data_IF_974392464835
#
_entry.id   IF_974392464835
#
_cell.length_a   1.000
_cell.length_b   1.000
_cell.length_c   1.000
_cell.angle_alpha   90.00
_cell.angle_beta   90.00
_cell.angle_gamma   90.00
#
_symmetry.space_group_name_H-M   'P 1'
#
loop_
_entity.id
_entity.type
_entity.pdbx_description
1 polymer ?
#
# COMPACT_ATOMS: atom_id res chain seq x y z
N UNK A 1 -16.16 -10.91 3.61
CA UNK A 1 -17.16 -10.23 4.17
C UNK A 1 -16.11 -8.75 3.62
N UNK A 2 -15.47 -8.76 4.46
CA UNK A 2 -14.69 -7.67 4.68
C UNK A 2 -13.64 -6.63 3.76
N UNK A 3 -12.60 -8.04 2.87
CA UNK A 3 -12.70 -7.63 1.36
C UNK A 3 -13.52 -6.72 0.64
N UNK A 4 -14.78 -7.78 0.74
CA UNK A 4 -15.75 -7.19 -0.16
C UNK A 4 -16.34 -5.85 0.11
N UNK A 5 -16.26 -5.25 1.11
CA UNK A 5 -16.68 -4.07 1.99
C UNK A 5 -15.38 -3.46 2.19
N UNK A 6 -14.11 -3.63 1.66
CA UNK A 6 -13.20 -2.66 1.02
C UNK A 6 -13.22 -2.17 -0.02
N UNK A 7 -14.00 -3.19 -0.88
CA UNK A 7 -13.82 -2.85 -2.60
C UNK A 7 -14.88 -1.87 -2.73
N UNK A 8 -16.26 -2.11 -1.72
CA UNK A 8 -17.44 -1.48 -1.83
C UNK A 8 -17.05 0.14 -1.46
N UNK A 9 -16.32 0.15 -0.50
CA UNK A 9 -16.39 1.55 0.34
C UNK A 9 -15.01 2.35 -0.20
N UNK A 10 -14.73 2.12 -1.68
CA UNK A 10 -13.68 2.98 -2.34
C UNK A 10 -12.27 3.20 -1.46
N UNK A 11 -12.50 2.40 -0.41
CA UNK A 11 -10.90 2.36 0.72
C UNK A 11 -10.20 1.67 -0.14
N UNK A 12 -9.96 0.47 -1.42
CA UNK A 12 -9.24 -0.10 -1.84
C UNK A 12 -8.65 0.58 -2.89
N UNK A 13 -9.94 2.15 -3.50
CA UNK A 13 -9.15 2.98 -4.52
C UNK A 13 -8.13 3.85 -4.15
N UNK A 14 -8.61 4.16 -2.50
CA UNK A 14 -7.65 5.24 -1.74
C UNK A 14 -5.69 4.87 -1.88
N UNK A 15 -5.99 3.52 -1.22
CA UNK A 15 -4.85 2.44 -1.13
C UNK A 15 -4.08 2.64 -2.36
N UNK A 16 -5.12 2.24 -3.01
CA UNK A 16 -4.09 1.99 -4.91
C UNK A 16 -3.56 3.15 -5.15
N UNK A 17 -4.05 4.33 -5.06
CA UNK A 17 -3.72 5.92 -5.18
C UNK A 17 -2.79 6.13 -4.27
N UNK A 18 -2.55 5.83 -3.08
CA UNK A 18 -1.61 6.27 -2.60
C UNK A 18 0.08 5.30 -2.42
N UNK A 19 0.15 4.01 -3.20
CA UNK A 19 1.02 3.47 -3.24
C UNK A 19 1.15 3.27 -4.83
N UNK A 20 0.39 3.94 -6.14
CA UNK A 20 0.93 4.63 -7.00
C UNK A 20 1.88 6.11 -6.65
N UNK A 21 1.36 6.17 -6.01
CA UNK A 21 2.05 7.93 -5.29
C UNK A 21 3.79 7.34 -4.78
N UNK A 22 3.53 6.47 -4.46
CA UNK A 22 5.17 5.66 -3.38
C UNK A 22 6.02 5.54 -4.83
N UNK A 23 5.29 4.97 -6.12
CA UNK A 23 5.99 3.97 -6.91
C UNK A 23 6.04 5.13 -8.26
N UNK A 24 5.32 6.70 -7.79
CA UNK A 24 6.03 8.09 -8.95
C UNK A 24 7.07 8.16 -8.10
N UNK A 25 6.77 8.49 -6.80
CA UNK A 25 8.05 9.05 -6.44
C UNK A 25 9.10 8.35 -6.50
N UNK A 26 9.73 7.55 -6.24
CA UNK A 26 10.56 6.73 -6.42
C UNK A 26 11.26 6.59 -8.01
N UNK A 27 10.48 7.26 -8.94
CA UNK A 27 10.61 7.57 -10.24
C UNK A 27 11.30 9.05 -10.20
N UNK A 28 10.60 10.14 -9.83
CA UNK A 28 11.00 11.60 -9.06
C UNK A 28 11.91 11.63 -8.81
N UNK A 29 12.06 10.76 -7.33
CA UNK A 29 13.57 11.36 -6.50
C UNK A 29 14.82 11.44 -7.45
N UNK A 30 15.20 10.30 -8.02
CA UNK A 30 16.45 10.36 -8.52
C UNK A 30 16.35 11.08 -10.09
N UNK A 31 15.46 11.68 -10.05
CA UNK A 31 15.63 12.20 -11.79
C UNK A 31 15.71 13.59 -11.53
N UNK A 32 14.63 14.29 -10.24
CA UNK A 32 14.64 15.57 -9.22
C UNK A 32 15.53 15.78 -8.89
N UNK A 33 16.40 15.31 -7.68
CA UNK A 33 16.97 15.77 -6.75
C UNK A 33 18.15 14.96 -7.46
N UNK A 34 18.65 14.20 -8.13
CA UNK A 34 20.15 13.63 -8.09
C UNK A 34 20.40 14.05 -9.99
N UNK A 35 19.52 14.38 -10.57
CA UNK A 35 19.88 14.97 -11.82
C UNK A 35 20.17 13.32 -12.69
N UNK A 36 19.68 12.19 -12.50
CA UNK A 36 20.74 10.98 -13.41
C UNK A 36 19.58 10.99 -14.89
N UNK A 37 20.62 10.91 -15.72
CA UNK A 37 19.81 11.11 -17.47
C UNK A 37 19.17 9.79 -17.39
N UNK A 38 19.84 8.83 -17.02
CA UNK A 38 19.55 7.34 -17.12
C UNK A 38 18.87 6.65 -15.79
N UNK A 39 17.96 5.98 -15.23
CA UNK A 39 17.53 5.29 -14.37
C UNK A 39 17.32 3.85 -14.92
N UNK A 40 18.28 3.02 -14.14
CA UNK A 40 18.36 1.53 -14.67
C UNK A 40 17.06 1.08 -13.27
N UNK A 41 17.05 -0.27 -14.17
CA UNK A 41 15.75 -1.03 -13.06
C UNK A 41 16.38 -1.36 -11.66
N UNK A 42 16.90 -1.22 -11.45
CA UNK A 42 17.80 -1.39 -10.14
C UNK A 42 18.05 -0.10 -9.13
N UNK A 43 18.05 0.71 -9.44
CA UNK A 43 17.86 2.14 -9.03
C UNK A 43 17.03 2.42 -8.61
N UNK A 44 15.90 2.20 -9.73
CA UNK A 44 14.60 2.65 -9.65
C UNK A 44 13.61 1.83 -8.43
N UNK A 45 13.95 0.53 -8.40
CA UNK A 45 13.99 0.15 -6.87
C UNK A 45 14.36 0.08 -5.96
N UNK A 46 15.19 0.78 -5.97
CA UNK A 46 16.28 1.68 -4.91
C UNK A 46 15.73 2.39 -4.21
N UNK A 47 14.80 3.27 -5.44
CA UNK A 47 14.45 4.41 -4.75
C UNK A 47 13.17 4.23 -4.34
N UNK A 48 12.37 3.16 -4.88
CA UNK A 48 11.47 3.45 -4.51
C UNK A 48 11.07 2.73 -3.48
N UNK A 49 12.30 1.63 -2.73
CA UNK A 49 12.60 1.10 -1.49
C UNK A 49 12.70 1.99 -0.07
N UNK A 50 13.36 3.33 -1.03
CA UNK A 50 13.78 4.70 0.48
C UNK A 50 12.34 5.18 0.45
N UNK A 51 11.46 5.45 -0.47
CA UNK A 51 10.11 5.91 -0.42
C UNK A 51 9.30 5.19 0.50
N UNK A 52 9.04 3.98 0.52
CA UNK A 52 8.10 2.78 0.97
C UNK A 52 8.98 3.02 2.23
N UNK A 53 10.64 2.77 3.03
CA UNK A 53 10.82 3.13 4.02
C UNK A 53 11.02 4.20 4.83
N UNK A 54 11.21 5.17 3.92
CA UNK A 54 11.05 6.81 4.73
C UNK A 54 9.28 7.28 4.91
N UNK A 55 8.92 7.37 3.80
CA UNK A 55 7.76 8.12 3.74
C UNK A 55 6.03 7.03 4.04
N UNK A 56 6.56 5.60 3.77
CA UNK A 56 5.24 5.10 3.73
C UNK A 56 5.02 4.75 5.43
N UNK A 57 5.46 4.75 6.07
CA UNK A 57 4.36 4.84 7.87
C UNK A 57 4.00 6.05 7.99
N UNK A 58 4.27 7.19 7.35
CA UNK A 58 3.27 8.05 7.21
C UNK A 58 2.42 8.13 6.17
N UNK A 59 2.28 7.52 5.35
CA UNK A 59 1.13 7.02 3.99
C UNK A 59 -0.11 6.11 4.89
N UNK A 60 0.67 5.05 5.29
CA UNK A 60 -0.15 3.79 5.80
C UNK A 60 -0.42 4.51 7.21
N UNK A 61 -0.30 5.30 8.18
CA UNK A 61 -0.59 5.42 9.51
C UNK A 61 -2.33 5.91 8.61
N UNK A 62 -1.77 7.47 8.16
CA UNK A 62 -3.21 7.70 7.80
C UNK A 62 -4.03 7.19 6.83
N UNK A 63 -3.42 5.86 6.38
CA UNK A 63 -4.90 5.06 5.72
C UNK A 63 -5.67 4.67 6.68
N UNK A 64 -4.84 3.75 7.34
CA UNK A 64 -5.44 2.69 8.61
C UNK A 64 -6.58 4.04 9.53
N UNK A 65 -5.74 5.55 10.11
CA UNK A 65 -6.78 6.29 10.95
C UNK A 65 -7.98 6.55 9.49
N UNK A 66 -8.05 6.67 8.86
CA UNK A 66 -8.80 7.18 7.75
C UNK A 66 -9.97 6.01 7.44
N UNK A 67 -9.43 4.60 7.97
CA UNK A 67 -10.06 3.96 7.43
C UNK A 67 -11.49 3.19 8.95
N UNK A 68 -10.62 3.50 10.06
CA UNK A 68 -11.00 3.76 11.20
C UNK A 68 -12.19 4.54 11.63
N UNK A 69 -11.88 5.92 11.55
CA UNK A 69 -12.41 6.70 10.88
C UNK A 69 -13.99 6.35 10.55
N UNK A 70 -13.97 6.30 9.26
CA UNK A 70 -15.05 6.04 8.17
C UNK A 70 -16.08 4.55 8.95
N UNK A 71 -15.39 4.13 9.44
CA UNK A 71 -16.10 2.96 10.23
C UNK A 71 -16.93 3.51 11.51
N UNK A 72 -16.33 4.45 12.01
CA UNK A 72 -17.11 5.13 13.31
C UNK A 72 -18.11 6.05 12.44
N UNK A 73 -17.66 7.02 11.67
CA UNK A 73 -18.84 7.65 10.86
C UNK A 73 -19.95 7.04 10.61
N UNK A 74 -20.21 5.44 9.19
CA UNK A 74 -20.91 4.42 8.86
C UNK A 74 -21.63 3.69 10.10
N UNK A 75 -21.50 4.06 11.42
CA UNK A 75 -22.12 3.40 12.64
C UNK A 75 -22.03 1.76 12.53
N UNK A 76 -20.98 1.30 11.74
CA UNK A 76 -20.63 -0.24 11.80
C UNK A 76 -20.24 -0.85 12.81
N UNK A 77 -19.84 -0.16 13.76
CA UNK A 77 -19.20 -0.61 14.60
C UNK A 77 -19.83 -1.10 15.80
N UNK A 78 -21.14 -0.62 15.50
CA UNK A 78 -22.39 -1.18 16.24
C UNK A 78 -22.82 -2.07 15.91
N UNK A 79 -22.72 -2.47 14.75
CA UNK A 79 -22.85 -3.64 14.24
C UNK A 79 -21.84 -5.08 14.60
N UNK A 80 -20.76 -4.82 15.14
CA UNK A 80 -19.98 -5.47 15.30
C UNK A 80 -20.06 -5.86 16.46
N UNK A 81 -19.96 -4.64 17.75
CA UNK A 81 -20.37 -4.77 19.01
C UNK A 81 -21.98 -5.91 19.37
N UNK A 82 -22.88 -5.36 18.40
CA UNK A 82 -23.90 -6.35 18.69
C UNK A 82 -23.50 -7.74 17.93
N UNK A 83 -23.02 -8.11 17.36
CA UNK A 83 -22.63 -9.30 17.13
C UNK A 83 -21.05 -10.00 17.89
N UNK A 84 -21.38 -9.47 19.36
CA UNK A 84 -20.45 -9.84 20.88
C UNK A 84 -19.25 -9.86 20.17
N UNK A 85 -18.28 -9.25 19.18
CA UNK A 85 -17.30 -9.12 18.91
C UNK A 85 -16.34 -8.04 19.43
N UNK A 86 -15.14 -8.48 20.15
CA UNK A 86 -14.45 -7.48 20.85
C UNK A 86 -14.12 -6.47 19.89
N UNK A 87 -13.38 -5.12 20.54
CA UNK A 87 -12.88 -4.16 20.00
C UNK A 87 -11.66 -4.87 19.43
N UNK A 88 -10.87 -5.44 20.41
CA UNK A 88 -9.64 -5.67 20.13
C UNK A 88 -9.31 -7.04 18.67
N UNK A 89 -10.60 -7.23 18.51
CA UNK A 89 -10.62 -9.12 17.48
C UNK A 89 -11.00 -7.74 16.34
N UNK A 90 -11.77 -7.29 16.24
CA UNK A 90 -12.19 -6.15 14.96
C UNK A 90 -11.20 -5.24 14.25
N UNK A 91 -10.33 -4.64 15.09
CA UNK A 91 -8.77 -3.81 14.96
C UNK A 91 -7.90 -4.60 14.47
N UNK A 92 -7.56 -5.96 14.71
CA UNK A 92 -7.30 -6.93 14.33
C UNK A 92 -6.96 -7.11 12.63
N UNK A 93 -8.84 -8.05 12.78
CA UNK A 93 -9.02 -8.56 11.39
C UNK A 93 -8.88 -7.35 10.33
N UNK A 94 -9.04 -5.87 10.94
CA UNK A 94 -8.96 -4.92 9.87
C UNK A 94 -8.12 -4.79 9.78
N UNK A 95 -6.63 -4.48 10.45
CA UNK A 95 -5.26 -4.29 10.42
C UNK A 95 -4.93 -5.69 8.97
N UNK A 96 -5.36 -6.97 9.47
CA UNK A 96 -5.06 -7.88 8.27
C UNK A 96 -5.16 -7.68 7.17
N UNK A 97 -6.36 -6.92 6.68
CA UNK A 97 -7.69 -7.24 5.80
C UNK A 97 -6.84 -5.82 4.71
N UNK A 98 -6.33 -5.11 5.52
CA UNK A 98 -5.30 -3.52 4.81
C UNK A 98 -3.89 -4.26 4.43
N UNK A 99 -3.18 -5.40 5.44
CA UNK A 99 -2.08 -5.60 5.20
C UNK A 99 -1.95 -6.46 3.75
N UNK A 100 -2.80 -7.57 3.99
CA UNK A 100 -3.15 -8.62 2.64
C UNK A 100 -3.70 -7.44 1.77
N UNK A 101 -4.23 -6.49 1.19
CA UNK A 101 -4.32 -5.67 0.22
C UNK A 101 -3.01 -5.12 -0.19
N UNK A 102 -2.41 -4.56 0.72
CA UNK A 102 -0.82 -3.70 0.32
C UNK A 102 -0.28 -4.48 0.10
N UNK A 103 0.07 -5.76 0.13
CA UNK A 103 1.42 -6.26 -0.50
C UNK A 103 0.63 -7.07 -1.66
N UNK A 104 -0.37 -7.64 -1.98
CA UNK A 104 -1.20 -7.78 -3.16
C UNK A 104 -1.14 -6.57 -4.04
N UNK A 105 -1.70 -5.47 -3.96
CA UNK A 105 -1.18 -3.93 -4.45
C UNK A 105 0.21 -3.55 -5.32
N UNK A 106 1.18 -4.01 -4.07
CA UNK A 106 2.77 -3.98 -4.32
C UNK A 106 3.27 -4.85 -5.36
N UNK A 107 2.50 -6.13 -5.21
CA UNK A 107 3.40 -7.35 -6.07
C UNK A 107 2.98 -6.75 -7.49
N UNK A 108 1.18 -6.26 -7.70
CA UNK A 108 0.68 -5.51 -9.05
C UNK A 108 1.80 -4.90 -9.59
N UNK A 109 1.86 -3.57 -8.72
CA UNK A 109 2.40 -2.88 -9.14
C UNK A 109 4.39 -3.08 -9.97
N UNK A 110 4.60 -4.19 -9.31
CA UNK A 110 6.18 -4.71 -9.01
C UNK A 110 6.46 -5.15 -10.55
N UNK A 111 5.06 -5.81 -10.87
CA UNK A 111 5.19 -6.49 -12.44
C UNK A 111 4.65 -5.59 -13.39
N UNK A 112 3.94 -4.61 -13.03
CA UNK A 112 3.64 -3.28 -13.65
C UNK A 112 5.49 -2.29 -14.09
N UNK A 113 5.94 -2.26 -13.07
CA UNK A 113 7.38 -2.11 -13.19
C UNK A 113 8.41 -2.89 -14.07
N UNK A 114 8.31 -4.17 -14.04
CA UNK A 114 9.12 -4.80 -14.18
C UNK A 114 8.58 -5.20 -15.94
N UNK A 115 7.37 -5.67 -15.95
CA UNK A 115 7.01 -5.00 -17.61
C UNK A 115 7.99 -3.88 -18.29
N UNK A 116 7.69 -2.56 -17.58
CA UNK A 116 8.22 -1.41 -18.60
C UNK A 116 9.50 -1.47 -18.51
N UNK A 117 10.19 -1.92 -17.79
CA UNK A 117 12.00 -2.12 -18.35
C UNK A 117 12.49 -3.80 -18.25
N UNK A 118 11.15 -4.67 -18.74
CA UNK A 118 11.61 -5.61 -19.70
C UNK A 118 12.85 -6.16 -18.80
N UNK A 119 12.67 -6.35 -17.51
CA UNK A 119 13.35 -7.16 -16.60
C UNK A 119 12.93 -7.95 -15.72
N UNK A 120 12.75 -9.18 -15.00
CA UNK A 120 12.10 -9.96 -14.22
C UNK A 120 13.34 -10.74 -13.09
N UNK A 121 14.28 -10.14 -13.18
CA UNK A 121 15.58 -10.94 -12.37
C UNK A 121 15.42 -10.59 -11.25
N UNK A 122 14.96 -9.28 -10.26
CA UNK A 122 14.41 -8.98 -9.02
C UNK A 122 13.71 -9.09 -8.25
N UNK A 123 12.30 -9.62 -9.33
CA UNK A 123 11.42 -9.10 -8.64
C UNK A 123 10.87 -9.81 -7.24
N UNK A 124 11.36 -11.13 -6.90
CA UNK A 124 11.22 -11.44 -5.99
C UNK A 124 11.78 -11.02 -4.86
N UNK A 125 13.04 -10.88 -4.94
CA UNK A 125 13.85 -10.20 -4.11
C UNK A 125 13.40 -8.81 -3.66
N UNK A 126 12.65 -7.96 -4.49
CA UNK A 126 12.52 -6.69 -4.13
C UNK A 126 10.95 -6.75 -3.66
N UNK A 127 9.93 -7.53 -3.62
CA UNK A 127 9.14 -8.51 -2.69
C UNK A 127 9.31 -8.39 -1.35
N UNK A 128 10.11 -9.39 -1.23
CA UNK A 128 10.55 -9.54 0.29
C UNK A 128 11.06 -8.12 0.77
N UNK A 129 11.41 -7.31 0.26
CA UNK A 129 12.44 -5.72 0.35
C UNK A 129 10.78 -4.90 1.22
N UNK A 130 10.29 -4.79 0.06
CA UNK A 130 8.98 -4.31 0.42
C UNK A 130 7.39 -4.52 1.31
N UNK A 131 8.26 -5.64 1.70
CA UNK A 131 7.16 -6.08 2.80
C UNK A 131 7.58 -5.22 4.48
#
# INVERSE_FOLDING_TARGET
MELKKTISNKIMIILIAIIVAIFAMGWILPIGIDKVTRLSYREYLFSTYTVFTQFGFLMFSFLVSFFINKEYSGKTILFYRMMNTNSLTFYIKKVLTLTVETLGSILVLLFIVSFIFMDFSVILQMFFYYR
#
